data_IF_896428090891
#
_entry.id   IF_896428090891
#
_cell.length_a   1.000
_cell.length_b   1.000
_cell.length_c   1.000
_cell.angle_alpha   90.00
_cell.angle_beta   90.00
_cell.angle_gamma   90.00
#
_symmetry.space_group_name_H-M   'P 1'
#
loop_
_entity.id
_entity.type
_entity.pdbx_description
1 polymer ?
#
# COMPACT_ATOMS: atom_id res chain seq x y z
N UNK A 1 38.60 26.33 67.77
CA UNK A 1 37.41 25.76 66.88
C UNK A 1 38.41 25.88 65.22
N UNK A 2 38.33 24.73 65.07
CA UNK A 2 38.90 24.25 63.28
C UNK A 2 37.77 24.48 62.72
N UNK A 3 37.65 25.33 61.51
CA UNK A 3 36.67 25.01 60.36
C UNK A 3 37.21 24.42 59.04
N UNK A 4 37.16 23.20 58.66
CA UNK A 4 37.91 22.87 57.38
C UNK A 4 36.91 23.26 56.18
N UNK A 5 37.69 23.76 55.34
CA UNK A 5 37.25 24.40 54.23
C UNK A 5 37.15 23.04 53.00
N UNK A 6 35.95 22.44 52.70
CA UNK A 6 35.88 21.61 51.91
C UNK A 6 35.72 22.22 50.05
N UNK A 7 37.13 21.51 49.72
CA UNK A 7 37.04 22.19 48.19
C UNK A 7 35.75 21.63 47.38
N UNK A 8 34.74 21.42 47.15
CA UNK A 8 33.80 21.15 46.05
C UNK A 8 34.52 20.62 44.61
N UNK A 9 35.16 20.20 43.81
CA UNK A 9 35.51 20.30 42.74
C UNK A 9 34.49 19.60 41.78
N UNK A 10 34.43 21.02 41.00
CA UNK A 10 32.89 20.95 40.12
C UNK A 10 33.71 20.09 38.78
N UNK A 11 32.87 19.18 38.57
CA UNK A 11 33.62 18.29 37.59
C UNK A 11 32.33 19.01 36.61
N UNK A 12 32.64 19.44 35.33
CA UNK A 12 32.11 19.83 34.24
C UNK A 12 31.95 18.24 33.50
N UNK A 13 30.70 17.87 33.38
CA UNK A 13 30.28 16.40 32.53
C UNK A 13 29.74 16.72 31.02
N UNK A 14 30.68 16.91 30.21
CA UNK A 14 30.39 17.46 28.49
C UNK A 14 29.74 16.31 28.29
N UNK A 15 28.21 16.22 28.46
CA UNK A 15 27.29 15.21 27.04
C UNK A 15 27.76 15.60 25.93
N UNK A 16 28.76 14.98 24.98
CA UNK A 16 28.79 14.66 23.58
C UNK A 16 27.47 14.06 23.46
N UNK A 17 26.38 14.73 22.75
CA UNK A 17 25.16 14.47 22.03
C UNK A 17 25.18 13.94 21.30
N UNK A 18 26.27 12.58 20.47
CA UNK A 18 26.22 12.11 19.19
C UNK A 18 24.68 12.13 18.37
N UNK A 19 24.43 13.29 17.94
CA UNK A 19 23.19 13.30 17.27
C UNK A 19 23.90 12.13 16.12
N UNK A 20 22.91 10.96 16.31
CA UNK A 20 22.66 10.29 14.97
C UNK A 20 22.13 10.75 13.69
N UNK A 21 22.46 11.70 13.08
CA UNK A 21 21.86 11.96 11.45
C UNK A 21 22.00 10.81 10.68
N UNK A 22 20.45 10.83 10.66
CA UNK A 22 19.96 9.77 9.87
C UNK A 22 20.15 10.93 8.67
N UNK A 23 20.70 10.42 7.78
CA UNK A 23 20.57 10.69 6.37
C UNK A 23 19.80 11.01 6.04
N UNK A 24 19.30 11.84 5.78
CA UNK A 24 17.80 12.88 5.28
C UNK A 24 17.75 12.77 3.42
N UNK A 25 17.30 11.97 3.01
CA UNK A 25 17.18 11.99 1.25
C UNK A 25 17.29 14.02 1.17
N UNK A 26 18.24 13.79 0.02
CA UNK A 26 18.76 15.27 -0.33
C UNK A 26 17.48 15.80 -1.08
N UNK A 27 17.25 17.18 -0.97
CA UNK A 27 16.07 17.87 -1.57
C UNK A 27 16.04 18.30 -3.37
N UNK A 28 17.66 17.40 -4.19
CA UNK A 28 17.35 17.44 -5.10
C UNK A 28 17.03 15.51 -5.80
N UNK A 29 17.10 14.86 -5.23
CA UNK A 29 16.57 13.67 -5.16
C UNK A 29 15.56 13.23 -5.25
N UNK A 30 14.89 12.40 -5.91
CA UNK A 30 13.35 12.10 -5.87
C UNK A 30 13.29 10.76 -4.80
N UNK A 31 11.91 10.61 -3.79
CA UNK A 31 12.14 9.62 -3.53
C UNK A 31 12.15 8.38 -3.89
N UNK A 32 11.86 7.98 -5.29
CA UNK A 32 12.34 6.64 -5.81
C UNK A 32 13.41 6.39 -6.09
N UNK A 33 14.58 7.62 -6.48
CA UNK A 33 15.79 7.37 -6.50
C UNK A 33 16.89 7.27 -5.53
N UNK A 34 16.19 8.03 -4.37
CA UNK A 34 17.11 7.87 -3.30
C UNK A 34 16.69 6.34 -2.95
N UNK A 35 15.71 5.63 -2.43
CA UNK A 35 15.34 4.56 -1.83
C UNK A 35 15.83 3.44 -2.26
N UNK A 36 15.84 3.47 -4.25
CA UNK A 36 16.61 2.55 -4.97
C UNK A 36 17.89 2.41 -4.78
N UNK A 37 18.56 3.08 -4.38
CA UNK A 37 20.32 3.21 -4.45
C UNK A 37 20.44 2.82 -2.92
N UNK A 38 19.50 3.67 -1.77
CA UNK A 38 20.30 2.91 -0.85
C UNK A 38 19.97 1.75 0.27
N UNK A 39 18.48 1.35 -0.85
CA UNK A 39 17.53 -0.05 -0.33
C UNK A 39 18.38 -1.30 -1.22
N UNK A 40 18.89 -1.00 -2.40
CA UNK A 40 19.14 -1.98 -3.68
C UNK A 40 20.54 -1.69 -3.90
N UNK A 41 21.26 -0.64 -3.47
CA UNK A 41 22.58 -0.44 -3.60
C UNK A 41 23.02 0.28 -5.17
N UNK A 42 21.89 0.54 -6.13
CA UNK A 42 22.35 0.99 -6.96
C UNK A 42 21.09 2.04 -8.11
N UNK A 43 21.22 3.19 -8.16
CA UNK A 43 19.63 3.51 -8.78
C UNK A 43 19.72 3.28 -10.29
N UNK A 44 19.30 2.09 -10.46
CA UNK A 44 19.43 1.14 -12.38
C UNK A 44 17.47 1.26 -12.53
N UNK A 45 17.26 1.16 -14.18
CA UNK A 45 15.73 0.86 -14.28
C UNK A 45 14.97 -0.10 -13.33
N UNK A 46 15.87 -1.77 -13.36
CA UNK A 46 15.61 -3.02 -12.73
C UNK A 46 15.50 -2.54 -11.45
N UNK A 47 16.20 -1.65 -11.04
CA UNK A 47 16.11 -1.47 -9.28
C UNK A 47 15.05 -1.02 -8.88
N UNK A 48 14.77 0.44 -9.79
CA UNK A 48 13.42 0.90 -9.75
C UNK A 48 12.05 -0.01 -9.65
N UNK A 49 12.26 -0.90 -10.63
CA UNK A 49 10.98 -1.78 -11.12
C UNK A 49 11.08 -2.81 -9.92
N UNK A 50 11.97 -3.26 -9.69
CA UNK A 50 11.94 -3.79 -8.33
C UNK A 50 11.58 -3.45 -7.41
N UNK A 51 12.10 -2.09 -6.44
CA UNK A 51 11.51 -0.79 -5.46
C UNK A 51 10.09 -1.06 -5.81
N UNK A 52 9.03 -0.39 -6.81
CA UNK A 52 7.94 -0.49 -7.28
C UNK A 52 7.08 -2.22 -6.88
N UNK A 53 7.70 -3.17 -7.25
CA UNK A 53 7.50 -4.52 -6.95
C UNK A 53 7.23 -4.72 -5.19
N UNK A 54 8.45 -4.36 -4.82
CA UNK A 54 8.35 -4.31 -2.94
C UNK A 54 7.89 -3.88 -2.22
N UNK A 55 7.33 -2.44 -2.59
CA UNK A 55 6.34 -1.64 -2.27
C UNK A 55 5.16 -1.92 -1.94
N UNK A 56 4.29 -2.29 -3.80
CA UNK A 56 3.02 -2.37 -4.24
C UNK A 56 2.47 -3.87 -3.85
N UNK A 57 3.56 -4.91 -4.11
CA UNK A 57 2.80 -5.98 -3.63
C UNK A 57 3.10 -6.54 -2.24
N UNK A 58 4.17 -5.48 -1.13
CA UNK A 58 3.80 -5.74 0.25
C UNK A 58 2.41 -4.83 0.72
N UNK A 59 2.21 -3.80 -0.11
CA UNK A 59 0.70 -3.38 -0.06
C UNK A 59 -0.22 -4.28 -0.01
N UNK A 60 -0.16 -5.01 -0.41
CA UNK A 60 -1.70 -5.94 -1.37
C UNK A 60 -1.64 -7.32 -0.62
N UNK A 61 -0.11 -7.77 -0.11
CA UNK A 61 0.22 -9.39 0.55
C UNK A 61 0.09 -9.04 2.07
N UNK A 62 0.94 -7.63 2.42
CA UNK A 62 1.75 -7.86 3.54
C UNK A 62 2.51 -7.56 3.26
N UNK A 63 3.30 -7.97 4.89
CA UNK A 63 4.63 -8.50 4.78
C UNK A 63 4.53 -9.81 4.75
N UNK A 64 5.69 -10.03 3.34
CA UNK A 64 6.03 -11.21 2.29
C UNK A 64 7.68 -11.11 1.60
N UNK A 65 8.03 -9.37 1.95
CA UNK A 65 9.54 -9.08 1.41
C UNK A 65 10.33 -9.22 2.50
N UNK A 66 11.84 -9.34 2.00
CA UNK A 66 12.67 -8.40 2.74
C UNK A 66 13.63 -7.37 1.78
N UNK A 67 13.81 -6.04 2.41
CA UNK A 67 14.09 -5.55 3.83
C UNK A 67 12.97 -5.47 4.47
N UNK A 68 12.37 -6.02 5.92
CA UNK A 68 11.49 -5.30 6.83
C UNK A 68 11.98 -4.84 7.90
N UNK A 69 12.00 -3.77 8.23
CA UNK A 69 12.13 -3.29 9.74
C UNK A 69 11.72 -2.99 10.64
N UNK A 70 11.08 -4.18 10.84
CA UNK A 70 9.95 -4.78 12.45
C UNK A 70 8.88 -4.02 11.99
N UNK A 71 8.34 -3.14 11.02
CA UNK A 71 6.78 -2.74 10.89
C UNK A 71 6.22 -3.99 10.23
N UNK A 72 4.79 -3.94 11.12
CA UNK A 72 3.97 -4.92 10.08
C UNK A 72 3.16 -4.24 9.16
N UNK A 73 2.73 -5.40 8.31
CA UNK A 73 1.67 -4.81 7.00
C UNK A 73 0.91 -5.72 6.91
N UNK A 74 -0.15 -5.61 6.96
CA UNK A 74 -1.39 -6.49 6.96
C UNK A 74 -2.03 -6.79 5.68
N UNK A 75 -1.56 -6.08 4.92
CA UNK A 75 -1.72 -5.78 3.63
C UNK A 75 -3.08 -5.53 2.83
N UNK A 76 -4.13 -5.20 1.95
CA UNK A 76 -5.18 -5.28 1.12
C UNK A 76 -6.09 -6.51 0.49
N UNK A 77 -5.31 -7.48 0.43
CA UNK A 77 -5.95 -8.88 0.14
C UNK A 77 -6.83 -9.53 1.27
N UNK A 78 -6.55 -8.80 2.49
CA UNK A 78 -7.32 -9.80 3.37
C UNK A 78 -8.55 -8.53 4.07
N UNK A 79 -9.39 -8.83 4.93
CA UNK A 79 -10.24 -8.32 6.03
C UNK A 79 -9.53 -7.54 6.87
N UNK A 80 -9.46 -5.87 6.99
CA UNK A 80 -8.84 -5.63 7.88
C UNK A 80 -9.80 -4.35 8.55
N UNK A 81 -9.26 -3.92 9.31
CA UNK A 81 -10.16 -2.85 10.19
C UNK A 81 -9.24 -1.37 10.28
N UNK A 82 -10.51 -0.45 9.77
CA UNK A 82 -10.01 1.78 9.89
C UNK A 82 -10.78 1.96 10.27
N UNK A 83 -10.56 2.63 11.63
CA UNK A 83 -10.95 3.47 12.26
C UNK A 83 -12.52 2.88 12.67
N UNK A 84 -12.42 1.45 13.38
CA UNK A 84 -13.31 1.24 13.80
C UNK A 84 -14.43 0.57 12.78
N UNK A 85 -14.11 0.68 11.61
CA UNK A 85 -15.50 -0.20 10.43
C UNK A 85 -14.00 -0.98 9.71
N UNK A 86 -15.09 -2.14 9.55
CA UNK A 86 -14.08 -3.11 9.02
C UNK A 86 -14.26 -3.08 7.06
N UNK A 87 -13.52 -3.09 6.61
CA UNK A 87 -12.87 -3.49 5.37
C UNK A 87 -12.54 -4.35 4.70
N UNK A 88 -13.18 -4.93 2.94
CA UNK A 88 -12.48 -5.64 2.62
C UNK A 88 -12.30 -5.31 0.70
N UNK A 89 -11.34 -4.98 0.40
CA UNK A 89 -10.93 -4.50 -0.53
C UNK A 89 -10.86 -5.91 -1.86
N UNK A 90 -10.85 -6.85 -1.18
CA UNK A 90 -10.52 -8.38 -2.12
C UNK A 90 -11.36 -8.52 -3.24
N UNK A 91 -12.85 -8.36 -2.87
CA UNK A 91 -14.39 -8.15 -3.53
C UNK A 91 -14.10 -7.16 -4.60
N UNK A 92 -13.43 -6.23 -5.03
CA UNK A 92 -13.11 -5.81 -6.25
C UNK A 92 -12.14 -6.19 -7.24
N UNK A 93 -11.72 -7.18 -6.87
CA UNK A 93 -10.18 -7.54 -7.68
C UNK A 93 -10.57 -9.27 -8.32
N UNK A 94 -12.19 -9.80 -7.23
CA UNK A 94 -12.30 -11.25 -7.25
C UNK A 94 -13.24 -11.60 -8.29
N UNK A 95 -14.09 -10.04 -8.92
CA UNK A 95 -15.46 -10.11 -9.46
C UNK A 95 -16.74 -10.94 -8.58
N UNK A 96 -16.86 -10.32 -7.75
CA UNK A 96 -17.51 -10.62 -6.51
C UNK A 96 -18.33 -9.95 -6.87
N UNK A 97 -18.17 -8.67 -6.90
CA UNK A 97 -19.04 -6.99 -7.20
C UNK A 97 -18.48 -6.50 -8.74
N UNK A 98 -19.71 -5.73 -9.27
CA UNK A 98 -20.17 -5.13 -11.04
C UNK A 98 -19.19 -4.04 -10.56
N UNK A 99 -17.73 -3.94 -10.24
CA UNK A 99 -16.72 -2.37 -10.44
C UNK A 99 -15.99 -2.44 -11.21
N UNK A 100 -15.61 -3.27 -12.18
CA UNK A 100 -14.58 -3.40 -12.97
C UNK A 100 -15.13 -2.04 -14.16
N UNK A 101 -14.50 -1.38 -14.29
CA UNK A 101 -14.75 0.00 -15.63
C UNK A 101 -14.09 -0.95 -17.01
N UNK A 102 -14.67 -1.42 -17.34
CA UNK A 102 -14.06 -2.29 -19.22
C UNK A 102 -13.63 -1.03 -19.99
N UNK A 103 -14.55 0.22 -19.88
CA UNK A 103 -14.51 1.18 -20.96
C UNK A 103 -15.46 1.35 -21.87
N UNK A 104 -16.67 0.11 -21.88
CA UNK A 104 -17.24 -0.27 -22.84
C UNK A 104 -18.98 -0.24 -22.77
N UNK A 105 -18.88 -0.80 -21.39
CA UNK A 105 -20.01 -1.10 -20.73
C UNK A 105 -20.53 0.11 -19.45
N UNK A 106 -21.56 1.34 -19.61
CA UNK A 106 -21.95 2.47 -18.99
C UNK A 106 -22.10 2.44 -17.16
N UNK A 107 -21.82 0.87 -17.03
CA UNK A 107 -21.58 0.41 -15.49
C UNK A 107 -20.72 -0.38 -15.18
N UNK A 108 -20.70 -0.45 -13.99
CA UNK A 108 -19.12 -1.77 -13.25
C UNK A 108 -19.75 -3.46 -14.18
N UNK A 109 -18.49 -3.97 -14.46
CA UNK A 109 -18.78 -5.34 -14.67
C UNK A 109 -17.74 -6.02 -13.76
N UNK A 110 -18.47 -7.29 -13.05
CA UNK A 110 -17.76 -7.95 -12.65
C UNK A 110 -16.69 -8.77 -13.07
N UNK A 111 -15.34 -8.92 -13.17
CA UNK A 111 -14.38 -9.03 -13.56
C UNK A 111 -13.43 -9.49 -12.75
N UNK A 112 -13.17 -11.07 -12.86
CA UNK A 112 -11.90 -11.68 -11.93
C UNK A 112 -10.21 -10.52 -12.61
N UNK A 113 -9.89 -10.05 -11.70
CA UNK A 113 -8.74 -9.33 -12.10
C UNK A 113 -7.36 -9.42 -11.65
N UNK A 114 -7.57 -11.17 -11.19
CA UNK A 114 -6.83 -12.00 -10.58
C UNK A 114 -6.56 -13.40 -11.11
N UNK A 115 -6.64 -13.34 -12.86
CA UNK A 115 -6.67 -14.41 -13.76
C UNK A 115 -5.63 -14.78 -14.10
N UNK A 116 -4.49 -14.90 -12.92
CA UNK A 116 -3.17 -15.69 -13.71
C UNK A 116 -2.23 -15.67 -12.65
N UNK A 117 -3.31 -16.40 -11.71
CA UNK A 117 -2.27 -16.99 -10.07
C UNK A 117 -2.27 -16.20 -9.32
N UNK A 118 -3.72 -15.10 -8.95
CA UNK A 118 -3.28 -14.63 -7.49
C UNK A 118 -2.16 -13.88 -7.05
N UNK A 119 -2.57 -14.77 -5.29
CA UNK A 119 -1.36 -14.07 -4.89
C UNK A 119 0.02 -14.95 -5.18
N UNK A 120 -0.31 -15.91 -5.66
CA UNK A 120 0.99 -17.05 -5.81
C UNK A 120 2.34 -16.75 -7.16
N UNK A 121 2.18 -15.49 -7.68
CA UNK A 121 2.94 -14.77 -8.77
C UNK A 121 4.08 -13.81 -7.55
N UNK A 122 2.77 -13.17 -6.84
CA UNK A 122 2.91 -11.66 -6.68
C UNK A 122 4.21 -12.24 -5.02
N UNK A 123 3.90 -13.66 -4.64
CA UNK A 123 5.01 -13.67 -3.42
C UNK A 123 6.42 -14.10 -4.23
N UNK A 124 6.46 -14.03 -5.11
CA UNK A 124 7.74 -14.07 -6.11
C UNK A 124 7.99 -13.46 -6.85
N UNK A 125 7.58 -11.59 -6.53
CA UNK A 125 7.72 -10.73 -7.08
C UNK A 125 7.39 -10.23 -8.59
N UNK A 126 6.63 -11.60 -8.71
CA UNK A 126 6.23 -11.62 -10.46
C UNK A 126 4.34 -10.84 -10.58
N UNK A 127 4.31 -10.16 -11.56
CA UNK A 127 2.94 -9.59 -11.78
C UNK A 127 2.00 -10.83 -11.99
N UNK A 128 2.38 -11.54 -12.56
CA UNK A 128 1.52 -13.22 -12.87
C UNK A 128 2.19 -14.09 -12.86
N UNK A 129 1.60 -15.19 -13.41
CA UNK A 129 2.47 -16.58 -13.12
C UNK A 129 2.71 -16.84 -14.61
N UNK A 130 3.39 -15.48 -15.65
CA UNK A 130 3.73 -15.82 -16.88
C UNK A 130 3.17 -15.94 -17.80
N UNK A 131 1.56 -15.34 -17.88
CA UNK A 131 0.50 -14.55 -18.83
C UNK A 131 0.74 -13.59 -18.76
N UNK A 132 1.76 -12.97 -19.68
CA UNK A 132 2.17 -11.25 -20.02
C UNK A 132 0.93 -11.00 -20.89
N UNK A 133 -0.14 -11.18 -21.20
CA UNK A 133 -1.32 -10.77 -21.58
C UNK A 133 -2.66 -10.80 -20.66
N UNK A 134 -2.53 -11.65 -19.52
CA UNK A 134 -3.49 -11.71 -18.34
C UNK A 134 -3.92 -10.51 -18.15
N UNK A 135 -5.38 -10.47 -16.95
CA UNK A 135 -5.91 -8.81 -16.67
C UNK A 135 -4.72 -8.74 -15.26
N UNK A 136 -4.13 -9.59 -14.90
CA UNK A 136 -3.73 -9.72 -13.56
C UNK A 136 -2.37 -8.81 -14.09
N UNK A 137 -1.47 -9.54 -14.91
CA UNK A 137 -0.70 -8.84 -15.36
C UNK A 137 -0.30 -7.44 -15.32
N UNK A 138 -1.36 -6.79 -16.51
CA UNK A 138 -1.51 -5.65 -16.60
C UNK A 138 -2.15 -5.20 -15.44
N UNK A 139 -3.10 -5.31 -14.75
CA UNK A 139 -3.20 -4.70 -13.11
C UNK A 139 -1.73 -3.93 -12.33
N UNK A 140 -1.12 -5.56 -12.02
CA UNK A 140 0.06 -5.22 -11.26
C UNK A 140 1.10 -3.87 -11.57
N UNK A 141 1.77 -4.42 -13.06
CA UNK A 141 2.47 -3.42 -13.73
C UNK A 141 1.60 -1.84 -14.30
N UNK A 142 0.60 -1.88 -14.47
CA UNK A 142 0.17 -0.54 -14.51
C UNK A 142 0.16 -0.16 -12.61
N UNK A 143 -0.14 -0.30 -11.78
CA UNK A 143 0.13 0.24 -10.53
C UNK A 143 1.91 0.04 -10.14
N UNK A 144 2.70 -0.54 -10.68
CA UNK A 144 3.85 -0.39 -10.43
C UNK A 144 4.64 0.63 -11.38
N UNK A 145 3.76 1.27 -12.53
CA UNK A 145 3.85 2.17 -13.52
C UNK A 145 3.65 3.45 -13.11
N UNK A 146 2.60 3.73 -12.26
CA UNK A 146 1.89 4.60 -11.60
C UNK A 146 2.29 4.74 -10.43
N UNK A 147 2.67 3.91 -9.51
CA UNK A 147 3.40 4.71 -8.39
C UNK A 147 4.69 5.18 -8.72
N UNK A 148 5.88 4.29 -9.76
CA UNK A 148 6.69 5.21 -10.35
C UNK A 148 6.94 6.47 -10.86
N UNK A 149 5.93 6.89 -11.26
CA UNK A 149 5.38 8.55 -11.69
C UNK A 149 5.19 9.01 -10.37
N UNK A 150 4.40 8.44 -9.39
CA UNK A 150 4.25 9.41 -8.53
C UNK A 150 5.28 9.38 -7.19
N UNK A 151 6.25 8.68 -7.06
CA UNK A 151 7.69 8.61 -6.51
C UNK A 151 8.87 9.14 -7.03
N UNK A 152 8.34 9.70 -8.49
CA UNK A 152 9.50 10.09 -9.11
C UNK A 152 10.71 9.62 -9.67
N UNK A 153 10.38 8.35 -10.02
CA UNK A 153 11.56 7.24 -10.34
C UNK A 153 11.97 7.74 -11.83
N UNK A 154 13.52 8.22 -11.54
CA UNK A 154 14.13 8.90 -13.15
C UNK A 154 14.32 8.07 -14.16
N UNK A 155 14.09 6.57 -14.01
CA UNK A 155 14.64 5.62 -14.82
C UNK A 155 12.99 4.95 -16.03
N UNK A 156 11.99 5.38 -15.14
CA UNK A 156 10.91 5.36 -15.92
C UNK A 156 10.90 5.54 -17.54
N UNK A 157 10.62 4.51 -18.63
CA UNK A 157 10.75 4.75 -19.60
C UNK A 157 12.19 4.73 -20.47
N UNK A 158 13.16 4.55 -19.69
CA UNK A 158 14.23 4.49 -19.92
C UNK A 158 14.67 3.08 -20.63
N UNK A 159 14.12 1.94 -20.22
CA UNK A 159 14.01 0.56 -20.44
C UNK A 159 12.66 0.06 -20.20
N UNK A 160 12.63 -1.31 -20.97
CA UNK A 160 11.88 -2.25 -20.56
C UNK A 160 11.23 -2.90 -19.88
N UNK A 161 12.44 -3.04 -19.01
CA UNK A 161 12.05 -3.36 -17.31
C UNK A 161 10.88 -2.50 -16.59
N UNK A 162 10.99 -1.19 -16.80
CA UNK A 162 9.95 -0.05 -15.96
C UNK A 162 9.56 1.06 -17.00
N UNK A 163 8.39 0.35 -17.81
CA UNK A 163 7.96 1.17 -18.62
C UNK A 163 7.32 2.74 -18.34
N UNK A 164 7.14 3.84 -19.00
CA UNK A 164 5.63 4.87 -19.05
C UNK A 164 4.85 4.31 -18.36
N UNK A 165 3.94 4.91 -17.74
CA UNK A 165 2.41 4.09 -17.29
C UNK A 165 1.69 4.21 -18.80
N UNK A 166 1.19 2.86 -18.70
CA UNK A 166 0.42 2.59 -20.03
C UNK A 166 -0.91 2.53 -19.68
N UNK A 167 -2.00 2.62 -18.18
CA UNK A 167 -2.84 2.65 -17.95
C UNK A 167 -3.81 4.18 -18.35
N UNK A 168 -5.13 4.14 -17.75
CA UNK A 168 -5.60 5.56 -17.72
C UNK A 168 -5.61 6.60 -16.97
N UNK A 169 -5.38 7.72 -17.68
CA UNK A 169 -4.79 8.91 -16.96
C UNK A 169 -5.86 9.38 -15.95
N UNK A 170 -7.09 8.68 -15.72
CA UNK A 170 -7.91 9.48 -14.70
C UNK A 170 -8.20 8.17 -13.66
N UNK A 171 -7.50 8.17 -12.76
CA UNK A 171 -7.97 7.44 -11.64
C UNK A 171 -9.22 7.02 -11.22
N UNK A 172 -10.31 8.62 -11.65
CA UNK A 172 -11.19 8.34 -11.49
C UNK A 172 -11.75 7.61 -12.14
N UNK A 173 -11.57 7.71 -13.31
CA UNK A 173 -12.68 6.74 -14.62
C UNK A 173 -12.22 5.21 -14.40
N UNK A 174 -10.43 4.78 -13.63
CA UNK A 174 -10.31 3.68 -13.59
C UNK A 174 -11.19 2.73 -12.19
N UNK A 175 -11.32 4.12 -11.33
CA UNK A 175 -11.92 3.55 -9.81
C UNK A 175 -13.61 3.64 -10.28
N UNK A 176 -14.08 4.46 -10.78
CA UNK A 176 -15.43 5.16 -10.35
C UNK A 176 -16.61 3.98 -10.40
N UNK A 177 -16.88 2.84 -10.62
CA UNK A 177 -17.88 1.87 -10.33
C UNK A 177 -17.57 1.07 -9.03
N UNK A 178 -16.41 1.92 -8.40
CA UNK A 178 -16.20 0.59 -6.85
C UNK A 178 -16.76 1.53 -5.66
N UNK A 179 -17.54 3.03 -6.10
CA UNK A 179 -18.10 3.72 -4.84
C UNK A 179 -16.78 3.40 -3.50
N UNK A 180 -15.69 3.67 -3.57
CA UNK A 180 -14.66 3.70 -2.41
C UNK A 180 -15.56 4.55 -1.38
N UNK A 181 -15.68 4.10 0.16
CA UNK A 181 -15.66 5.15 1.03
C UNK A 181 -14.49 5.22 1.84
N UNK A 182 -14.94 6.42 2.49
CA UNK A 182 -13.57 7.53 3.46
C UNK A 182 -12.52 5.90 4.09
N UNK A 183 -13.61 4.72 4.59
CA UNK A 183 -12.75 3.47 5.28
C UNK A 183 -11.57 2.87 4.51
N UNK A 184 -12.17 2.75 3.31
CA UNK A 184 -11.91 1.75 2.24
C UNK A 184 -10.81 2.11 1.80
N UNK A 185 -10.42 3.64 1.44
CA UNK A 185 -9.54 4.29 0.48
C UNK A 185 -8.42 4.91 1.81
N UNK A 186 -8.54 5.24 3.04
CA UNK A 186 -7.82 5.28 4.35
C UNK A 186 -7.02 3.63 4.38
N UNK A 187 -7.87 2.61 4.47
CA UNK A 187 -7.27 1.56 4.75
C UNK A 187 -6.41 1.11 3.48
N UNK A 188 -6.11 1.29 2.33
CA UNK A 188 -5.38 1.43 1.34
C UNK A 188 -4.69 2.28 1.27
N UNK A 189 -4.39 3.56 1.91
CA UNK A 189 -3.15 4.42 2.05
C UNK A 189 -2.85 3.83 3.02
N UNK A 190 -3.68 3.78 4.43
CA UNK A 190 -2.52 3.15 5.59
C UNK A 190 -1.35 2.28 5.24
N UNK A 191 -2.13 1.12 4.41
CA UNK A 191 -1.59 -0.33 3.93
C UNK A 191 -0.21 0.01 3.03
N UNK A 192 -0.39 0.75 1.96
CA UNK A 192 0.63 1.51 1.05
C UNK A 192 1.79 2.44 2.07
N UNK A 193 1.36 3.01 3.11
CA UNK A 193 2.42 3.83 3.93
C UNK A 193 2.94 2.93 5.09
N UNK A 194 2.43 2.15 5.56
CA UNK A 194 3.29 1.20 6.17
C UNK A 194 3.94 -0.19 5.32
N UNK A 195 3.66 -0.28 4.21
CA UNK A 195 4.39 -0.71 3.05
C UNK A 195 5.65 -0.12 3.01
N UNK A 196 5.97 1.00 2.58
CA UNK A 196 7.05 2.21 2.54
C UNK A 196 7.64 2.09 3.41
N UNK A 197 7.06 2.32 4.98
CA UNK A 197 7.80 2.20 6.08
C UNK A 197 8.59 1.28 6.42
N UNK A 198 7.67 0.31 6.07
CA UNK A 198 8.85 -1.76 6.48
C UNK A 198 9.98 -1.59 5.51
N UNK A 199 10.10 -1.27 4.60
CA UNK A 199 11.13 -0.79 3.54
C UNK A 199 11.94 -0.52 4.17
N UNK A 200 11.92 0.48 5.06
CA UNK A 200 13.00 1.00 5.65
C UNK A 200 12.73 2.91 5.10
N UNK A 201 12.11 3.09 4.70
CA UNK A 201 12.09 4.77 4.15
C UNK A 201 12.11 5.59 5.76
N UNK A 202 12.29 7.04 5.64
CA UNK A 202 12.73 8.04 6.76
C UNK A 202 10.62 8.21 7.07
N UNK A 203 10.69 8.33 7.92
CA UNK A 203 9.37 8.95 8.06
C UNK A 203 8.60 9.91 8.00
N UNK A 204 9.44 11.20 7.95
CA UNK A 204 9.45 12.46 6.76
C UNK A 204 8.78 12.20 5.51
N UNK A 205 10.06 11.58 4.57
CA UNK A 205 8.80 10.80 3.34
C UNK A 205 7.88 9.93 3.35
N UNK A 206 7.48 8.79 4.88
CA UNK A 206 6.43 7.98 4.60
C UNK A 206 5.42 9.20 4.33
N UNK A 207 5.79 10.62 5.25
CA UNK A 207 4.46 11.08 5.75
C UNK A 207 4.16 12.24 4.68
N UNK A 208 5.36 12.26 3.96
CA UNK A 208 5.27 13.05 2.40
C UNK A 208 4.15 12.23 1.77
N UNK A 209 4.40 10.63 1.54
CA UNK A 209 3.76 10.03 0.78
C UNK A 209 1.82 9.66 1.30
N UNK A 210 2.36 9.68 2.42
CA UNK A 210 0.65 9.72 3.19
C UNK A 210 0.20 10.95 2.47
N UNK A 211 0.33 11.67 3.13
CA UNK A 211 -0.33 13.30 2.59
C UNK A 211 -0.84 13.12 1.24
N UNK A 212 0.13 12.53 0.16
CA UNK A 212 0.10 13.03 -1.22
C UNK A 212 -1.15 12.44 -1.38
N UNK A 213 -0.83 11.15 -1.15
CA UNK A 213 -2.27 9.69 -1.24
C UNK A 213 -3.22 10.25 -1.02
N UNK A 214 -3.79 10.90 0.20
CA UNK A 214 -5.06 11.56 0.81
C UNK A 214 -5.37 12.68 -0.19
N UNK A 215 -4.02 13.59 0.01
CA UNK A 215 -4.50 14.71 -0.88
C UNK A 215 -5.32 14.11 -2.71
N UNK A 216 -4.52 13.55 -3.07
CA UNK A 216 -4.09 13.42 -4.73
C UNK A 216 -6.43 12.13 -4.73
N UNK A 217 -6.45 11.40 -4.05
CA UNK A 217 -7.06 10.21 -4.17
C UNK A 217 -8.33 10.16 -3.35
N UNK A 218 -8.13 10.66 -1.84
CA UNK A 218 -9.24 10.65 -0.88
C UNK A 218 -10.07 11.95 -0.35
N UNK A 219 -10.23 12.69 -1.47
CA UNK A 219 -11.12 13.68 -1.41
C UNK A 219 -12.67 13.10 -2.71
N UNK A 220 -13.63 13.46 -2.30
CA UNK A 220 -14.38 13.56 -3.00
C UNK A 220 -14.36 15.06 -3.93
N UNK A 221 -14.80 14.79 -5.32
CA UNK A 221 -15.04 15.93 -6.20
C UNK A 221 -13.58 16.89 -6.51
N UNK A 222 -12.50 16.41 -6.31
CA UNK A 222 -11.54 16.59 -6.22
C UNK A 222 -10.93 17.46 -7.48
N UNK A 223 -10.35 18.85 -7.68
CA UNK A 223 -9.86 19.37 -9.04
C UNK A 223 -9.50 18.22 -9.62
N UNK A 224 -8.84 18.79 -11.11
CA UNK A 224 -8.28 17.78 -12.08
C UNK A 224 -6.65 18.08 -11.57
N UNK A 225 -6.17 17.06 -11.50
CA UNK A 225 -4.49 17.29 -11.58
C UNK A 225 -3.89 16.53 -12.89
N UNK A 226 -2.32 16.91 -12.87
CA UNK A 226 -1.67 16.79 -13.65
C UNK A 226 -0.42 15.31 -13.20
N UNK A 227 -0.80 13.91 -13.45
CA UNK A 227 -0.25 13.17 -12.57
C UNK A 227 0.83 12.02 -13.75
N UNK A 228 0.11 10.88 -14.51
CA UNK A 228 0.72 10.12 -15.01
C UNK A 228 -0.11 9.84 -15.94
N UNK A 229 -0.09 9.83 -17.22
CA UNK A 229 1.27 10.30 -17.52
C UNK A 229 1.10 11.61 -17.99
N UNK A 230 2.01 12.26 -17.41
CA UNK A 230 2.17 14.09 -17.63
C UNK A 230 1.44 14.70 -18.94
N UNK A 231 1.79 13.98 -20.59
CA UNK A 231 1.15 14.26 -21.34
C UNK A 231 -0.50 14.11 -21.38
N UNK A 232 -1.09 13.24 -20.48
CA UNK A 232 -2.62 13.67 -21.03
C UNK A 232 -3.13 14.88 -20.11
N UNK A 233 -2.33 15.69 -19.98
CA UNK A 233 -2.74 17.40 -18.97
C UNK A 233 -3.51 16.84 -17.55
N UNK A 234 -4.33 17.70 -17.29
CA UNK A 234 -4.95 17.68 -16.24
C UNK A 234 -5.98 16.69 -16.32
N UNK A 235 -5.95 15.44 -15.41
CA UNK A 235 -7.29 14.66 -15.38
C UNK A 235 -7.91 14.17 -13.65
N UNK A 236 -9.07 13.84 -13.77
CA UNK A 236 -9.85 13.54 -12.75
C UNK A 236 -9.24 12.15 -11.63
N UNK A 237 -8.48 12.28 -10.49
CA UNK A 237 -7.99 11.77 -9.78
C UNK A 237 -8.99 11.25 -8.54
N UNK A 238 -9.62 11.40 -8.14
CA UNK A 238 -10.80 11.09 -6.96
C UNK A 238 -10.83 9.66 -6.89
N UNK A 239 -10.25 8.98 -6.36
CA UNK A 239 -10.62 7.58 -6.20
C UNK A 239 -11.52 7.10 -4.72
N UNK A 240 -11.55 7.88 -4.03
CA UNK A 240 -13.19 8.08 -2.77
C UNK A 240 -14.02 8.95 -3.30
N UNK A 241 -15.26 8.13 -3.49
CA UNK A 241 -16.10 8.67 -4.55
C UNK A 241 -17.39 7.98 -3.69
N UNK A 242 -18.05 7.57 -2.76
CA UNK A 242 -19.15 7.28 -1.58
C UNK A 242 -19.05 8.60 -0.74
N UNK A 243 -20.44 8.22 -0.39
CA UNK A 243 -20.94 9.24 0.32
C UNK A 243 -20.55 9.75 1.88
N UNK A 244 -19.36 8.60 2.58
CA UNK A 244 -18.76 9.09 3.40
C UNK A 244 -17.21 9.86 3.10
N UNK A 245 -17.05 9.66 2.35
CA UNK A 245 -15.95 10.84 1.70
C UNK A 245 -15.99 11.69 1.38
N UNK A 246 -14.97 12.81 2.35
CA UNK A 246 -14.85 14.29 2.61
C UNK A 246 -14.98 15.28 1.03
N UNK A 247 -15.55 15.88 1.28
CA UNK A 247 -15.64 17.13 0.09
C UNK A 247 -14.06 17.72 0.31
N UNK A 248 -13.61 17.85 -1.14
CA UNK A 248 -12.61 18.37 -1.42
C UNK A 248 -12.73 19.99 -0.73
N UNK A 249 -11.62 20.55 -0.39
CA UNK A 249 -11.42 22.52 -0.08
C UNK A 249 -11.99 23.32 -1.21
N UNK A 250 -11.75 22.48 -2.59
CA UNK A 250 -12.02 23.39 -3.78
C UNK A 250 -12.83 22.38 -4.54
N UNK A 251 -13.86 21.75 -4.18
CA UNK A 251 -14.64 20.74 -5.13
C UNK A 251 -14.79 21.74 -6.28
N UNK A 252 -14.98 20.45 -7.46
CA UNK A 252 -15.75 20.71 -8.57
C UNK A 252 -16.56 19.39 -9.26
N UNK A 253 -17.41 19.22 -8.38
CA UNK A 253 -18.53 18.16 -8.21
C UNK A 253 -19.28 18.14 -10.18
N UNK A 254 -19.30 19.36 -10.40
CA UNK A 254 -19.96 19.34 -12.02
C UNK A 254 -18.62 18.76 -13.29
N UNK A 255 -17.82 18.41 -12.90
CA UNK A 255 -16.77 18.04 -13.60
C UNK A 255 -16.65 16.60 -13.72
N UNK A 256 -17.40 16.04 -12.38
CA UNK A 256 -17.75 14.48 -12.51
C UNK A 256 -19.24 13.60 -12.86
N UNK A 257 -19.44 13.12 -13.64
CA UNK A 257 -20.48 12.19 -13.94
C UNK A 257 -21.44 12.30 -12.70
N UNK A 258 -22.09 12.91 -12.72
CA UNK A 258 -23.64 12.65 -12.31
C UNK A 258 -23.36 13.44 -10.40
N UNK A 259 -22.72 14.64 -10.98
CA UNK A 259 -21.95 15.66 -10.16
C UNK A 259 -21.41 15.06 -8.64
N UNK A 260 -20.62 14.02 -9.21
CA UNK A 260 -19.88 13.05 -8.15
C UNK A 260 -20.26 11.98 -7.06
N UNK A 261 -22.03 12.00 -7.78
CA UNK A 261 -22.68 11.01 -7.07
C UNK A 261 -21.67 9.79 -7.58
N UNK A 262 -21.43 9.08 -6.53
CA UNK A 262 -20.99 7.43 -7.02
C UNK A 262 -22.74 6.14 -6.68
N UNK A 263 -21.81 5.47 -7.79
CA UNK A 263 -22.99 4.48 -7.95
C UNK A 263 -22.55 3.44 -6.99
N UNK A 264 -23.08 2.35 -6.15
CA UNK A 264 -22.58 1.22 -5.42
C UNK A 264 -22.83 0.34 -6.53
N UNK A 265 -21.75 -0.37 -6.42
CA UNK A 265 -21.70 -1.89 -7.47
C UNK A 265 -22.39 -3.10 -7.04
N UNK A 266 -23.00 -3.39 -7.48
CA UNK A 266 -24.23 -4.75 -7.60
C UNK A 266 -23.19 -5.64 -7.25
N UNK A 267 -23.74 -6.38 -6.09
CA UNK A 267 -23.36 -7.92 -5.49
C UNK A 267 -23.45 -9.07 -6.69
N UNK A 268 -22.87 -9.34 -7.63
CA UNK A 268 -23.06 -10.55 -8.32
C UNK A 268 -23.46 -12.23 -7.50
N UNK A 269 -24.78 -11.57 -6.87
CA UNK A 269 -25.40 -13.04 -6.92
C UNK A 269 -24.72 -14.36 -7.38
N UNK A 270 -24.71 -15.50 -6.65
CA UNK A 270 -24.47 -16.60 -7.13
C UNK A 270 -25.33 -17.11 -7.87
N UNK A 271 -25.89 -16.94 -8.86
CA UNK A 271 -26.51 -17.45 -10.48
C UNK A 271 -25.71 -17.93 -11.14
N UNK A 272 -25.47 -19.07 -10.32
CA UNK A 272 -25.10 -20.72 -10.78
C UNK A 272 -25.50 -21.51 -9.66
N UNK A 273 -27.02 -21.69 -10.10
CA UNK A 273 -27.81 -22.44 -8.94
C UNK A 273 -29.02 -22.85 -9.82
N UNK A 274 -29.07 -22.98 -10.97
CA UNK A 274 -30.67 -23.80 -11.15
C UNK A 274 -31.20 -24.40 -10.90
N UNK A 275 -31.75 -24.44 -9.65
CA UNK A 275 -32.89 -25.48 -9.06
C UNK A 275 -34.00 -24.68 -8.32
N UNK A 276 -35.08 -24.67 -8.70
CA UNK A 276 -36.39 -23.87 -8.04
C UNK A 276 -36.92 -23.70 -6.61
N UNK A 277 -37.72 -22.73 -6.41
CA UNK A 277 -38.23 -22.86 -5.19
C UNK A 277 -38.63 -21.65 -4.87
N UNK A 278 -39.86 -21.07 -4.71
CA UNK A 278 -40.40 -19.87 -4.54
C UNK A 278 -40.64 -20.32 -3.00
N UNK A 279 -40.58 -19.27 -2.61
CA UNK A 279 -41.13 -18.99 -1.16
C UNK A 279 -40.99 -17.30 -0.74
N UNK A 280 -41.47 -17.02 -0.88
CA UNK A 280 -42.11 -15.39 0.28
C UNK A 280 -42.22 -15.89 1.55
N UNK A 281 -41.51 -15.17 2.94
CA UNK A 281 -42.35 -14.91 3.68
C UNK A 281 -41.37 -13.79 4.25
N UNK A 282 -42.23 -12.98 5.32
CA UNK A 282 -42.40 -11.35 5.91
C UNK A 282 -41.27 -11.97 7.26
N UNK A 283 -40.67 -10.68 7.49
CA UNK A 283 -39.95 -10.31 9.16
C UNK A 283 -40.36 -11.21 10.30
N UNK A 284 -39.92 -11.72 11.01
CA UNK A 284 -39.98 -10.48 12.52
C UNK A 284 -39.12 -11.28 13.20
N UNK A 285 -38.82 -10.40 14.23
CA UNK A 285 -37.43 -10.22 14.97
C UNK A 285 -37.19 -11.89 16.18
N UNK A 286 -36.24 -12.05 16.44
CA UNK A 286 -35.65 -12.89 17.89
C UNK A 286 -34.51 -13.54 17.65
N UNK A 287 -33.30 -12.42 18.57
CA UNK A 287 -32.02 -12.72 19.35
C UNK A 287 -32.48 -13.45 20.86
N UNK A 288 -31.13 -13.96 21.29
CA UNK A 288 -30.45 -14.99 20.77
C UNK A 288 -30.50 -16.47 21.80
N UNK A 289 -29.35 -17.19 21.19
CA UNK A 289 -28.78 -17.67 21.97
C UNK A 289 -27.33 -18.62 21.44
N UNK A 290 -26.13 -18.80 22.18
CA UNK A 290 -24.67 -18.96 21.49
C UNK A 290 -24.77 -20.67 21.63
N UNK A 291 -23.77 -21.29 20.71
CA UNK A 291 -22.91 -22.14 21.12
C UNK A 291 -21.90 -21.99 20.01
N UNK A 292 -20.16 -22.00 19.45
CA UNK A 292 -19.44 -22.63 18.61
C UNK A 292 -19.52 -24.37 18.05
N UNK A 293 -19.24 -23.64 16.95
CA UNK A 293 -18.62 -25.29 16.27
C UNK A 293 -17.48 -24.83 15.79
N UNK A 294 -16.21 -25.22 16.22
CA UNK A 294 -15.12 -25.73 15.27
C UNK A 294 -15.00 -26.30 14.31
N UNK A 295 -14.64 -26.33 13.50
CA UNK A 295 -14.50 -27.21 12.02
C UNK A 295 -12.94 -26.85 12.01
N UNK A 296 -11.75 -27.71 12.38
CA UNK A 296 -10.52 -27.74 12.16
C UNK A 296 -9.56 -27.47 10.78
N UNK A 297 -8.41 -26.75 10.72
CA UNK A 297 -7.77 -26.75 9.95
C UNK A 297 -6.72 -28.02 10.43
N UNK A 298 -5.98 -29.16 9.53
CA UNK A 298 -5.68 -30.33 9.89
C UNK A 298 -3.78 -29.52 9.77
N UNK A 299 -2.91 -29.12 10.83
CA UNK A 299 -1.45 -28.65 10.41
C UNK A 299 -0.84 -30.16 10.90
N UNK A 300 -0.66 -30.19 9.65
CA UNK A 300 0.49 -31.35 9.39
C UNK A 300 1.81 -30.82 9.92
N UNK A 301 2.49 -31.74 10.97
CA UNK A 301 3.49 -31.80 11.59
C UNK A 301 4.79 -32.45 10.75
N UNK A 302 5.52 -31.15 10.63
CA UNK A 302 7.28 -31.41 10.27
C UNK A 302 8.31 -30.57 10.68
N UNK A 303 8.31 -31.52 11.64
CA UNK A 303 9.32 -31.73 12.47
C UNK A 303 10.81 -31.23 11.77
N UNK A 304 11.65 -30.08 12.29
CA UNK A 304 12.96 -29.49 11.56
C UNK A 304 13.45 -28.92 12.98
N UNK A 305 14.37 -29.42 13.63
CA UNK A 305 14.49 -28.11 14.80
C UNK A 305 16.55 -27.75 14.48
N UNK A 306 16.24 -26.53 14.57
CA UNK A 306 17.96 -25.72 13.94
C UNK A 306 17.81 -25.16 15.08
N UNK A 307 18.92 -25.36 16.12
CA UNK A 307 19.61 -25.36 17.09
C UNK A 307 20.53 -24.19 16.80
N UNK A 308 20.50 -22.30 16.64
CA UNK A 308 21.82 -21.86 16.57
C UNK A 308 21.85 -21.21 18.06
N UNK A 309 22.70 -21.11 18.86
CA UNK A 309 23.33 -20.98 19.90
C UNK A 309 24.14 -19.61 19.57
N UNK A 310 24.12 -18.50 20.64
CA UNK A 310 24.55 -17.37 20.61
C UNK A 310 25.60 -17.41 21.69
N UNK A 311 26.52 -17.77 21.73
CA UNK A 311 27.89 -17.49 22.72
C UNK A 311 28.26 -15.80 22.93
N UNK A 312 28.00 -15.11 23.38
CA UNK A 312 28.37 -14.13 23.38
C UNK A 312 29.70 -13.96 24.82
N UNK A 313 30.72 -13.39 23.54
CA UNK A 313 31.97 -13.59 24.26
C UNK A 313 32.26 -11.70 24.53
N UNK A 314 33.25 -11.48 25.52
CA UNK A 314 34.19 -10.43 25.77
C UNK A 314 33.91 -8.94 24.71
N UNK A 315 33.31 -7.80 25.58
CA UNK A 315 33.63 -6.62 25.24
C UNK A 315 34.88 -6.54 25.39
N UNK A 316 35.95 -6.16 24.11
CA UNK A 316 37.22 -5.93 24.41
C UNK A 316 37.43 -4.56 23.78
N UNK A 317 38.30 -3.29 24.77
CA UNK A 317 38.10 -2.17 24.13
C UNK A 317 39.22 -2.24 23.76
N UNK A 318 39.18 -1.61 22.77
CA UNK A 318 40.05 -1.04 21.86
C UNK A 318 40.64 0.62 21.93
N UNK A 319 41.82 0.97 22.69
CA UNK A 319 42.32 2.65 22.81
C UNK A 319 43.26 2.38 21.90
N UNK A 320 42.50 3.34 21.06
CA UNK A 320 43.37 4.40 19.82
C UNK A 320 44.10 5.50 20.17
N UNK A 321 45.38 5.56 20.88
CA UNK A 321 46.64 6.23 20.99
C UNK A 321 46.74 7.23 20.00
N UNK A 322 46.77 8.30 19.71
CA UNK A 322 47.17 9.31 18.73
C UNK A 322 48.35 9.65 18.93
N UNK A 323 49.80 9.46 18.54
CA UNK A 323 50.86 9.98 18.08
C UNK A 323 51.17 10.32 16.74
N UNK A 324 51.21 11.03 15.50
CA UNK A 324 52.21 12.85 15.97
C UNK A 324 51.08 13.78 15.63
#
# INVERSE_FOLDING_TARGET
>A
MYFQYTKVAMVLVCTVLVGIATAQRPSNTSICDYYTETILGENTAANQKLLMVLLLHTTVLGNYTTPNVGIAVHGIATSGNFDGVEVNLLKYFTGEVASTNDGKTPHGVAINLLDDGGAAPLLKNMSSNGNTTSIQYNLFNHIEQYFATLLGCSKQGSSPELLTYQGRASMYQVHRYMDLSAAEMGFFIQQATLAIASLGFDPADVSYVNATLHTVFNYRCSPAQTLAPASAGPQLQACCTGPTCPLHPNATCAAYPDDGVAVPPAVVGNTTGGGGGNASVSRSAGAPTSTPSSLGVAVGAGGGAWVWGVLAAVVGIAVFAAGV
#
